data_IF_866461061036
#
_entry.id   IF_866461061036
#
_cell.length_a   1.000
_cell.length_b   1.000
_cell.length_c   1.000
_cell.angle_alpha   90.00
_cell.angle_beta   90.00
_cell.angle_gamma   90.00
#
_symmetry.space_group_name_H-M   'P 1'
#
loop_
_entity.id
_entity.type
_entity.pdbx_description
1 polymer ?
#
# COMPACT_ATOMS: atom_id res chain seq x y z
N UNK A 1 -4.59 -10.86 40.17
CA UNK A 1 -5.93 -10.18 39.50
C UNK A 1 -5.91 -8.38 40.91
N UNK A 2 -5.33 -8.12 41.42
CA UNK A 2 -5.75 -7.09 42.26
C UNK A 2 -4.44 -6.15 42.21
N UNK A 3 -3.41 -6.39 41.81
CA UNK A 3 -2.08 -5.46 42.02
C UNK A 3 -1.61 -4.25 40.89
N UNK A 4 -2.65 -5.18 39.66
CA UNK A 4 -2.90 -4.82 38.47
C UNK A 4 -4.30 -3.41 37.96
N UNK A 5 -4.90 -3.72 38.94
CA UNK A 5 -6.27 -2.22 38.86
C UNK A 5 -5.23 -1.23 40.12
N UNK A 6 -4.49 -1.27 40.63
CA UNK A 6 -3.63 -0.30 41.66
C UNK A 6 -2.83 0.93 40.74
N UNK A 7 -1.85 -0.43 40.03
CA UNK A 7 -1.01 0.23 39.10
C UNK A 7 -1.46 1.57 38.57
N UNK A 8 -2.59 0.88 37.75
CA UNK A 8 -3.76 1.90 36.63
C UNK A 8 -4.34 3.55 37.53
N UNK A 9 -4.61 3.08 38.71
CA UNK A 9 -5.05 4.77 39.10
C UNK A 9 -4.17 5.58 39.55
N UNK A 10 -2.72 4.98 40.08
CA UNK A 10 -1.47 5.57 40.82
C UNK A 10 -0.91 6.18 39.42
N UNK A 11 -1.09 5.87 38.35
CA UNK A 11 -0.87 6.62 37.22
C UNK A 11 -1.50 8.26 36.64
N UNK A 12 -3.25 7.10 36.87
CA UNK A 12 -3.99 8.70 36.37
C UNK A 12 -4.19 9.39 37.50
N UNK A 13 -3.88 9.23 38.64
CA UNK A 13 -3.44 10.48 39.71
C UNK A 13 -2.30 11.24 39.21
N UNK A 14 -1.57 10.61 39.28
CA UNK A 14 -0.40 11.54 38.95
C UNK A 14 -0.23 12.13 37.15
N UNK A 15 -0.90 12.02 35.90
CA UNK A 15 -1.36 12.42 35.13
C UNK A 15 -2.42 13.55 34.89
N UNK A 16 -3.32 13.29 36.41
CA UNK A 16 -4.27 14.61 36.41
C UNK A 16 -3.29 15.72 37.65
N UNK A 17 -2.21 15.42 38.36
CA UNK A 17 -1.27 16.46 39.02
C UNK A 17 -0.82 17.05 38.30
N UNK A 18 0.20 16.60 37.50
CA UNK A 18 0.65 17.34 36.40
C UNK A 18 0.38 17.89 35.40
N UNK A 19 -0.87 18.22 35.34
CA UNK A 19 -1.41 19.09 34.33
C UNK A 19 -1.86 20.46 35.42
N UNK A 20 -1.77 20.54 36.79
CA UNK A 20 -2.23 21.35 37.66
C UNK A 20 -1.25 22.59 37.87
N UNK A 21 -0.04 22.69 37.99
CA UNK A 21 1.25 22.91 38.54
C UNK A 21 2.33 23.56 37.36
N UNK A 22 1.73 24.86 36.68
CA UNK A 22 2.42 25.38 35.81
C UNK A 22 1.79 26.75 35.15
N UNK A 23 0.67 27.58 36.30
CA UNK A 23 0.66 28.76 35.45
C UNK A 23 1.10 29.77 36.49
N UNK A 24 2.16 30.02 35.69
CA UNK A 24 3.15 31.03 35.71
C UNK A 24 4.00 31.66 34.93
N UNK A 25 4.19 33.03 34.94
CA UNK A 25 5.28 33.63 33.95
C UNK A 25 6.49 33.16 33.59
N UNK A 26 6.05 33.06 31.98
CA UNK A 26 7.49 33.74 31.29
C UNK A 26 6.91 34.34 29.95
N UNK A 27 7.77 36.02 30.25
CA UNK A 27 7.65 36.45 28.58
C UNK A 27 8.43 35.96 27.77
N UNK A 28 7.87 35.84 26.11
CA UNK A 28 8.85 35.66 25.18
C UNK A 28 9.48 36.93 24.87
N UNK A 29 10.80 36.77 24.91
CA UNK A 29 11.63 38.33 23.93
C UNK A 29 11.56 37.61 22.51
N UNK A 30 10.89 37.83 21.68
CA UNK A 30 11.09 37.69 19.95
C UNK A 30 9.72 37.88 19.52
N UNK A 31 9.92 39.43 19.64
CA UNK A 31 8.89 40.40 18.94
C UNK A 31 9.45 41.42 17.89
N UNK A 32 10.16 40.85 16.54
CA UNK A 32 11.04 41.94 16.25
C UNK A 32 10.66 41.63 14.82
N UNK A 33 9.93 40.84 14.18
CA UNK A 33 10.46 41.28 12.97
C UNK A 33 8.79 40.59 12.10
N UNK A 34 7.75 41.28 12.91
CA UNK A 34 6.38 41.76 12.50
C UNK A 34 5.58 42.74 12.88
N UNK A 35 5.72 43.83 12.23
CA UNK A 35 4.40 45.16 12.89
C UNK A 35 5.09 46.22 11.82
N UNK A 36 4.01 46.06 10.48
CA UNK A 36 3.39 46.91 10.10
C UNK A 36 2.24 46.32 9.76
N UNK A 37 1.03 46.40 10.20
CA UNK A 37 -0.06 46.51 9.55
C UNK A 37 -1.40 45.83 10.44
N UNK A 38 -2.29 47.18 11.32
CA UNK A 38 -2.67 47.18 13.09
C UNK A 38 -4.23 46.82 11.85
N UNK A 39 -5.10 46.07 12.63
CA UNK A 39 -6.58 46.24 12.68
C UNK A 39 -6.89 46.26 14.19
N UNK A 40 -7.48 46.85 14.64
CA UNK A 40 -8.36 47.00 16.13
C UNK A 40 -9.86 46.09 15.60
N UNK A 41 -10.53 45.38 17.06
CA UNK A 41 -11.25 44.79 17.17
C UNK A 41 -12.31 45.30 18.38
N UNK A 42 -13.02 45.93 18.42
CA UNK A 42 -14.01 45.95 19.21
C UNK A 42 -14.58 44.76 19.89
N UNK A 43 -15.73 45.02 20.94
CA UNK A 43 -16.20 43.82 21.84
C UNK A 43 -17.13 43.66 21.64
N UNK A 44 -17.76 42.45 21.50
CA UNK A 44 -19.29 41.63 21.92
C UNK A 44 -20.90 42.14 21.48
N UNK A 45 -21.54 41.01 21.52
CA UNK A 45 -21.96 39.63 21.70
C UNK A 45 -22.85 39.02 21.13
N UNK A 46 -22.99 37.65 21.68
CA UNK A 46 -23.95 36.73 20.48
C UNK A 46 -25.49 37.06 21.15
N UNK A 47 -26.55 36.71 19.73
CA UNK A 47 -27.51 35.82 19.80
C UNK A 47 -28.20 35.89 18.23
N UNK A 48 -28.33 34.56 18.04
CA UNK A 48 -29.27 33.83 17.13
C UNK A 48 -29.19 34.28 15.17
N UNK A 49 -29.36 33.02 14.96
CA UNK A 49 -30.07 32.98 13.52
C UNK A 49 -29.58 33.57 12.50
N UNK A 50 -29.27 33.41 11.18
CA UNK A 50 -29.54 33.60 10.01
C UNK A 50 -28.82 32.58 9.14
N UNK A 51 -29.61 32.40 7.82
CA UNK A 51 -29.33 31.61 6.33
C UNK A 51 -27.74 32.05 5.94
N UNK A 52 -27.43 31.46 5.08
CA UNK A 52 -26.25 31.86 4.08
C UNK A 52 -26.71 32.39 2.88
N UNK A 53 -26.49 33.68 2.81
CA UNK A 53 -26.15 34.80 1.45
C UNK A 53 -25.41 33.94 0.68
N UNK A 54 -26.20 33.64 -0.89
CA UNK A 54 -24.50 33.95 -2.06
C UNK A 54 -24.60 34.93 -2.66
N UNK A 55 -23.15 34.86 -2.29
CA UNK A 55 -22.06 35.51 -3.30
C UNK A 55 -20.58 35.31 -2.33
N UNK A 56 -20.09 34.28 -2.61
CA UNK A 56 -18.47 34.59 -2.83
C UNK A 56 -17.96 33.57 -3.62
N UNK A 57 -18.12 33.50 -5.38
CA UNK A 57 -17.58 32.85 -6.13
C UNK A 57 -16.64 32.67 -6.20
N UNK A 58 -15.27 31.73 -5.90
CA UNK A 58 -13.59 32.15 -5.74
C UNK A 58 -13.45 32.34 -7.74
N UNK A 59 -12.64 32.41 -8.25
CA UNK A 59 -11.94 33.15 -9.63
C UNK A 59 -12.04 32.06 -10.43
N UNK A 60 -12.18 32.32 -11.91
CA UNK A 60 -11.89 31.20 -12.38
C UNK A 60 -10.87 30.62 -12.81
N UNK A 61 -11.22 28.80 -13.05
CA UNK A 61 -9.74 28.18 -13.23
C UNK A 61 -9.28 27.94 -14.07
N UNK A 62 -9.08 28.99 -15.15
CA UNK A 62 -8.34 28.81 -15.85
C UNK A 62 -6.76 27.86 -16.22
N UNK A 63 -6.87 27.27 -16.35
CA UNK A 63 -5.54 26.27 -16.32
C UNK A 63 -5.37 24.89 -16.15
N UNK A 64 -6.73 23.74 -15.61
CA UNK A 64 -6.86 22.76 -15.47
C UNK A 64 -6.70 22.69 -16.73
N UNK A 65 -5.78 21.50 -17.74
CA UNK A 65 -5.94 20.78 -18.62
C UNK A 65 -7.08 20.35 -18.85
N UNK A 66 -8.27 20.43 -19.56
CA UNK A 66 -9.57 18.99 -19.96
C UNK A 66 -8.85 18.18 -20.57
N UNK A 67 -9.41 17.35 -19.95
CA UNK A 67 -9.50 16.08 -21.01
C UNK A 67 -10.50 16.30 -21.54
N UNK A 68 -10.50 16.67 -22.74
CA UNK A 68 -11.67 16.52 -24.00
C UNK A 68 -12.35 15.85 -23.62
N UNK A 69 -13.62 16.23 -22.94
CA UNK A 69 -14.56 15.47 -22.85
C UNK A 69 -15.12 15.88 -24.42
N UNK A 70 -15.15 14.81 -24.98
CA UNK A 70 -16.05 14.45 -26.69
C UNK A 70 -17.26 14.36 -25.97
N UNK A 71 -18.22 15.09 -26.67
CA UNK A 71 -19.73 15.42 -26.35
C UNK A 71 -20.12 14.03 -25.31
N UNK A 72 -20.62 14.49 -24.20
CA UNK A 72 -21.39 13.17 -23.24
C UNK A 72 -22.70 13.32 -24.25
N UNK A 73 -23.05 13.32 -24.73
CA UNK A 73 -24.45 13.18 -25.63
C UNK A 73 -24.84 11.61 -24.76
N UNK A 74 -26.04 11.79 -23.84
CA UNK A 74 -26.85 11.24 -23.30
C UNK A 74 -27.42 9.79 -24.87
N UNK A 75 -26.69 8.90 -25.08
CA UNK A 75 -27.93 7.98 -25.63
C UNK A 75 -28.54 7.01 -24.69
N UNK A 76 -29.74 7.54 -25.33
CA UNK A 76 -30.98 6.24 -24.50
C UNK A 76 -30.79 4.83 -24.88
N UNK A 77 -31.42 4.06 -24.34
CA UNK A 77 -31.13 2.98 -24.60
C UNK A 77 -30.59 2.47 -25.49
N UNK A 78 -29.56 1.61 -25.65
CA UNK A 78 -28.54 0.91 -26.62
C UNK A 78 -29.55 0.45 -27.84
N UNK A 79 -29.34 0.55 -28.88
CA UNK A 79 -30.66 0.11 -29.90
C UNK A 79 -30.09 -1.13 -29.96
N UNK A 80 -30.58 -2.09 -30.11
CA UNK A 80 -30.64 -3.91 -30.27
C UNK A 80 -29.68 -4.19 -31.83
N UNK A 81 -29.32 -3.27 -32.48
CA UNK A 81 -28.49 -3.53 -33.29
C UNK A 81 -27.02 -3.02 -32.89
N UNK A 82 -27.01 -2.10 -32.35
CA UNK A 82 -25.60 -1.77 -31.38
C UNK A 82 -25.12 -3.01 -30.85
N UNK A 83 -26.23 -3.34 -29.84
CA UNK A 83 -26.05 -4.62 -28.84
C UNK A 83 -25.27 -5.98 -29.38
N UNK A 84 -26.14 -5.68 -30.72
CA UNK A 84 -25.77 -6.90 -31.45
C UNK A 84 -24.77 -7.53 -32.05
N UNK A 85 -24.15 -5.94 -32.32
CA UNK A 85 -22.44 -5.59 -32.78
C UNK A 85 -21.64 -6.29 -31.39
N UNK A 86 -21.59 -5.39 -30.41
CA UNK A 86 -21.30 -5.68 -29.52
C UNK A 86 -21.27 -6.81 -28.87
N UNK A 87 -22.09 -7.85 -28.85
CA UNK A 87 -21.84 -9.65 -28.76
C UNK A 87 -20.77 -10.12 -29.78
N UNK A 88 -21.45 -9.75 -31.06
CA UNK A 88 -20.41 -10.31 -31.94
C UNK A 88 -18.68 -9.85 -31.56
N UNK A 89 -18.42 -8.81 -31.02
CA UNK A 89 -17.26 -8.33 -31.14
C UNK A 89 -16.73 -9.13 -30.09
N UNK A 90 -17.49 -8.91 -28.71
CA UNK A 90 -17.01 -9.35 -27.70
C UNK A 90 -17.06 -11.20 -28.05
N UNK A 91 -17.60 -11.78 -28.71
CA UNK A 91 -17.55 -13.30 -29.01
C UNK A 91 -15.90 -13.34 -29.98
N UNK A 92 -15.56 -12.49 -30.85
CA UNK A 92 -14.04 -12.45 -31.39
C UNK A 92 -12.80 -12.19 -30.93
N UNK A 93 -13.04 -11.50 -29.19
CA UNK A 93 -12.44 -11.58 -28.65
C UNK A 93 -11.89 -12.51 -27.39
N UNK A 94 -13.34 -12.83 -26.92
CA UNK A 94 -13.02 -14.36 -26.25
C UNK A 94 -12.15 -15.09 -26.99
N UNK A 95 -11.08 -15.27 -26.25
CA UNK A 95 -9.87 -16.20 -26.36
C UNK A 95 -9.97 -17.53 -26.07
N UNK A 96 -10.27 -17.63 -24.78
CA UNK A 96 -10.54 -18.92 -24.13
C UNK A 96 -12.60 -19.63 -24.21
N UNK A 97 -12.89 -18.85 -24.81
CA UNK A 97 -14.47 -19.44 -24.81
C UNK A 97 -15.01 -19.66 -23.84
N UNK A 98 -15.12 -18.53 -22.93
CA UNK A 98 -15.66 -18.85 -21.30
C UNK A 98 -16.99 -17.91 -21.40
N UNK A 99 -16.95 -16.84 -22.30
CA UNK A 99 -18.89 -15.97 -22.18
C UNK A 99 -18.10 -14.83 -21.13
N UNK A 100 -17.08 -14.84 -20.70
CA UNK A 100 -16.59 -13.57 -19.78
C UNK A 100 -15.84 -12.75 -20.72
N UNK A 101 -15.59 -11.26 -20.27
CA UNK A 101 -14.40 -10.45 -20.59
C UNK A 101 -13.53 -9.85 -19.61
N UNK A 102 -12.26 -10.62 -20.27
CA UNK A 102 -10.90 -10.14 -18.84
C UNK A 102 -10.23 -9.24 -19.42
N UNK A 103 -9.60 -9.05 -18.42
CA UNK A 103 -8.62 -8.01 -18.91
C UNK A 103 -7.92 -7.40 -20.02
N UNK A 104 -7.02 -8.60 -20.70
CA UNK A 104 -6.73 -9.04 -21.87
C UNK A 104 -7.10 -8.70 -23.14
N UNK A 105 -8.87 -9.22 -23.02
CA UNK A 105 -9.45 -9.43 -24.04
C UNK A 105 -10.35 -7.91 -23.93
N UNK A 106 -10.51 -7.12 -22.98
CA UNK A 106 -10.80 -5.71 -23.28
C UNK A 106 -9.92 -5.06 -24.02
N UNK A 107 -8.39 -5.41 -23.34
CA UNK A 107 -7.49 -4.75 -24.38
C UNK A 107 -7.28 -5.12 -26.19
N UNK A 108 -7.64 -5.82 -26.07
CA UNK A 108 -7.83 -6.71 -27.79
C UNK A 108 -9.32 -6.21 -27.92
N UNK A 109 -10.35 -6.13 -27.88
CA UNK A 109 -11.39 -5.31 -27.77
C UNK A 109 -11.12 -3.75 -28.51
N UNK A 110 -10.60 -2.88 -27.13
CA UNK A 110 -10.35 -2.11 -28.19
C UNK A 110 -9.12 -1.40 -28.43
N UNK A 111 -8.46 -2.10 -29.11
CA UNK A 111 -7.25 -2.42 -29.85
C UNK A 111 -8.13 -1.90 -31.44
N UNK A 112 -9.15 -2.92 -31.15
CA UNK A 112 -10.10 -2.76 -32.74
C UNK A 112 -10.34 -1.79 -33.30
N UNK A 113 -10.23 -0.40 -31.99
CA UNK A 113 -10.77 0.61 -32.41
C UNK A 113 -10.07 1.43 -32.05
N UNK A 114 -8.96 1.19 -32.67
CA UNK A 114 -7.91 2.34 -32.62
C UNK A 114 -8.26 3.31 -33.30
N UNK A 115 -8.97 3.82 -34.13
CA UNK A 115 -9.40 5.48 -34.32
C UNK A 115 -10.24 6.16 -32.95
N UNK A 116 -10.78 5.11 -32.40
CA UNK A 116 -11.66 5.96 -30.83
C UNK A 116 -10.66 5.81 -29.73
N UNK A 117 -9.28 4.60 -29.41
CA UNK A 117 -8.76 5.02 -28.39
C UNK A 117 -6.96 4.91 -28.71
N UNK A 118 -5.94 5.54 -28.10
CA UNK A 118 -4.71 5.34 -28.37
C UNK A 118 -4.60 4.48 -27.60
N UNK A 119 -3.39 3.73 -27.72
CA UNK A 119 -2.23 2.74 -26.65
C UNK A 119 -2.47 2.94 -24.79
N UNK A 120 -2.30 4.46 -24.81
CA UNK A 120 -2.28 4.54 -23.33
C UNK A 120 -3.43 4.29 -22.87
N UNK A 121 -4.26 4.84 -23.82
CA UNK A 121 -5.81 4.86 -23.15
C UNK A 121 -6.28 3.44 -22.89
N UNK A 122 -5.92 2.89 -23.79
CA UNK A 122 -5.72 0.95 -23.96
C UNK A 122 -5.79 0.18 -22.65
N UNK A 123 -4.06 0.93 -22.08
CA UNK A 123 -3.51 -0.10 -21.25
C UNK A 123 -4.09 0.58 -19.64
N UNK A 124 -4.57 2.06 -19.63
CA UNK A 124 -4.89 2.36 -18.83
C UNK A 124 -6.49 1.71 -18.51
N UNK A 125 -7.10 1.79 -19.38
CA UNK A 125 -8.97 0.81 -19.58
C UNK A 125 -8.42 -1.04 -19.10
N UNK A 126 -7.42 -1.44 -19.24
CA UNK A 126 -6.79 -3.11 -19.03
C UNK A 126 -6.72 -2.88 -17.09
N UNK A 127 -6.04 -2.00 -16.91
CA UNK A 127 -5.31 -2.14 -15.63
C UNK A 127 -6.04 -1.87 -15.03
N UNK A 128 -7.38 -0.87 -15.01
CA UNK A 128 -8.08 -0.35 -14.51
C UNK A 128 -9.32 -1.56 -13.98
N UNK A 129 -9.45 -2.18 -15.38
CA UNK A 129 -10.29 -3.10 -14.97
C UNK A 129 -10.09 -4.46 -14.76
N UNK A 130 -8.83 -4.73 -14.68
CA UNK A 130 -8.39 -5.93 -14.07
C UNK A 130 -8.00 -5.79 -12.24
N UNK A 131 -7.50 -4.49 -12.33
CA UNK A 131 -7.53 -4.08 -10.73
C UNK A 131 -9.29 -4.35 -9.96
N UNK A 132 -9.98 -3.95 -10.94
CA UNK A 132 -11.63 -3.66 -10.51
C UNK A 132 -12.24 -5.01 -10.31
N UNK A 133 -12.16 -6.01 -11.36
CA UNK A 133 -12.27 -7.31 -11.36
C UNK A 133 -11.62 -8.11 -10.48
N UNK A 134 -10.38 -7.70 -10.23
CA UNK A 134 -9.51 -8.65 -9.02
C UNK A 134 -9.07 -10.09 -10.02
N UNK A 135 -8.04 -9.35 -11.15
CA UNK A 135 -7.76 -10.42 -11.89
C UNK A 135 -8.95 -11.74 -12.86
N UNK A 136 -10.24 -11.37 -12.22
CA UNK A 136 -11.32 -11.95 -12.87
C UNK A 136 -11.96 -11.70 -14.27
N UNK A 137 -12.88 -12.38 -14.64
CA UNK A 137 -13.64 -12.16 -16.06
C UNK A 137 -15.02 -11.45 -15.21
N UNK A 138 -15.83 -10.86 -16.53
CA UNK A 138 -16.87 -10.00 -16.27
C UNK A 138 -17.69 -11.01 -17.85
N UNK A 139 -19.42 -11.26 -16.87
CA UNK A 139 -19.92 -12.13 -18.31
C UNK A 139 -20.25 -10.73 -19.26
N UNK A 140 -20.22 -11.18 -20.30
CA UNK A 140 -20.61 -10.17 -21.66
C UNK A 140 -22.00 -9.87 -21.46
N UNK A 141 -22.67 -10.06 -20.78
CA UNK A 141 -24.38 -9.26 -20.38
C UNK A 141 -24.39 -8.49 -19.49
N UNK A 142 -23.73 -8.76 -18.29
CA UNK A 142 -22.96 -7.96 -17.07
C UNK A 142 -22.78 -6.74 -17.63
N UNK A 143 -21.27 -6.71 -18.89
CA UNK A 143 -20.61 -5.58 -19.60
C UNK A 143 -21.58 -5.05 -20.33
N UNK A 144 -22.41 -5.48 -21.06
CA UNK A 144 -23.02 -4.90 -21.94
C UNK A 144 -23.87 -4.05 -20.77
N UNK A 145 -24.62 -4.47 -20.01
CA UNK A 145 -25.66 -3.55 -18.99
C UNK A 145 -25.23 -2.53 -18.35
N UNK A 146 -23.56 -2.82 -18.47
CA UNK A 146 -22.95 -1.51 -18.01
C UNK A 146 -22.51 -0.19 -18.47
N UNK A 147 -22.46 -0.98 -20.18
CA UNK A 147 -22.11 0.08 -21.28
C UNK A 147 -24.02 0.70 -21.19
N UNK A 148 -24.93 0.12 -21.02
CA UNK A 148 -25.90 0.93 -21.54
C UNK A 148 -26.39 2.11 -19.90
N UNK A 149 -25.75 1.66 -19.04
CA UNK A 149 -25.79 2.44 -17.77
C UNK A 149 -24.93 3.91 -17.69
N UNK A 150 -23.84 3.46 -18.88
CA UNK A 150 -22.86 5.01 -18.85
C UNK A 150 -23.60 5.61 -19.51
N UNK A 151 -24.36 5.07 -21.16
CA UNK A 151 -25.11 6.12 -21.92
C UNK A 151 -25.69 6.70 -21.67
N UNK A 152 -26.65 6.25 -20.70
CA UNK A 152 -27.66 6.98 -20.10
C UNK A 152 -27.28 8.10 -18.87
N UNK A 153 -26.57 7.27 -18.16
CA UNK A 153 -26.27 8.60 -16.94
C UNK A 153 -24.97 8.87 -16.49
N UNK A 154 -24.07 10.10 -16.35
CA UNK A 154 -22.99 9.78 -15.72
C UNK A 154 -23.19 9.15 -14.39
N UNK A 155 -22.55 8.10 -14.24
CA UNK A 155 -22.10 6.89 -12.92
C UNK A 155 -21.17 7.64 -12.17
N UNK A 156 -21.21 8.40 -10.89
CA UNK A 156 -20.46 8.27 -10.23
C UNK A 156 -19.85 6.96 -9.50
N UNK A 157 -20.68 5.82 -9.23
CA UNK A 157 -20.04 4.54 -8.71
C UNK A 157 -20.22 3.85 -9.71
N UNK A 158 -19.13 3.29 -10.43
CA UNK A 158 -19.00 2.20 -11.60
C UNK A 158 -18.89 1.30 -11.13
N UNK A 159 -19.56 -0.20 -11.84
CA UNK A 159 -19.76 -1.32 -11.47
C UNK A 159 -18.31 -2.11 -11.15
N UNK A 160 -17.77 -1.68 -12.05
CA UNK A 160 -15.91 -2.68 -12.43
C UNK A 160 -15.52 -2.01 -11.51
N UNK A 161 -15.36 -0.51 -10.94
CA UNK A 161 -14.54 -0.83 -10.11
C UNK A 161 -14.94 -0.90 -8.24
N UNK A 162 -16.54 -1.01 -8.09
CA UNK A 162 -16.99 -0.92 -6.94
C UNK A 162 -17.09 -2.06 -6.24
N UNK A 163 -15.95 -2.49 -4.97
CA UNK A 163 -16.21 -3.04 -4.26
C UNK A 163 -14.86 -3.71 -3.91
N UNK A 164 -13.69 -3.31 -4.88
CA UNK A 164 -12.82 -4.12 -4.46
C UNK A 164 -11.65 -3.16 -4.34
N UNK A 165 -11.69 -1.82 -3.50
CA UNK A 165 -10.93 -1.01 -3.20
C UNK A 165 -9.73 -0.61 -4.16
N UNK A 166 -9.96 -1.11 -5.51
CA UNK A 166 -9.14 -0.76 -6.48
C UNK A 166 -8.59 0.57 -6.73
N UNK A 167 -9.25 1.67 -6.45
CA UNK A 167 -8.65 3.35 -6.20
C UNK A 167 -7.91 3.15 -5.15
N UNK A 168 -7.04 2.37 -4.34
CA UNK A 168 -6.24 2.13 -3.59
C UNK A 168 -4.76 2.05 -3.78
N UNK A 169 -5.32 1.33 -4.99
CA UNK A 169 -3.38 0.57 -5.78
C UNK A 169 -3.46 1.23 -7.24
N UNK A 170 -4.77 1.55 -8.12
CA UNK A 170 -4.52 1.45 -9.62
C UNK A 170 -3.74 2.23 -9.96
N UNK A 171 -2.96 3.43 -9.38
CA UNK A 171 -2.13 3.91 -9.69
C UNK A 171 -0.46 3.53 -9.55
N UNK A 172 -0.54 2.23 -9.23
CA UNK A 172 0.96 2.19 -8.82
C UNK A 172 1.22 0.97 -9.47
N UNK A 173 2.43 0.53 -10.12
CA UNK A 173 2.99 -0.85 -10.68
C UNK A 173 2.15 -1.60 -9.61
N UNK A 174 1.51 -2.71 -10.56
CA UNK A 174 0.90 -3.72 -10.03
C UNK A 174 2.50 -4.84 -9.32
N UNK A 175 2.39 -5.77 -8.47
CA UNK A 175 3.14 -6.68 -8.27
C UNK A 175 3.12 -7.90 -8.71
N UNK A 176 3.39 -8.61 -10.21
CA UNK A 176 3.21 -9.71 -10.27
C UNK A 176 4.48 -10.55 -10.16
N UNK A 177 5.26 -10.92 -8.85
CA UNK A 177 5.92 -11.98 -8.97
C UNK A 177 5.69 -13.38 -9.60
N UNK A 178 6.93 -13.55 -10.17
CA UNK A 178 7.64 -14.71 -10.70
C UNK A 178 7.99 -16.27 -9.55
N UNK A 179 7.94 -17.16 -9.51
CA UNK A 179 7.85 -18.54 -8.95
C UNK A 179 9.51 -18.44 -8.36
N UNK A 180 10.74 -17.55 -9.10
CA UNK A 180 11.82 -17.40 -8.73
C UNK A 180 11.88 -15.85 -7.77
N UNK A 181 10.95 -14.89 -7.56
CA UNK A 181 10.76 -14.25 -6.93
C UNK A 181 10.17 -14.13 -5.68
N UNK A 182 9.45 -15.35 -5.82
CA UNK A 182 8.73 -15.81 -4.54
C UNK A 182 9.32 -16.53 -3.77
N UNK A 183 10.53 -17.23 -4.51
CA UNK A 183 11.55 -18.35 -3.45
C UNK A 183 12.43 -17.50 -2.39
N UNK A 184 11.98 -16.61 -1.59
CA UNK A 184 13.05 -15.96 -0.92
C UNK A 184 13.35 -17.43 0.71
N UNK A 185 14.99 -16.51 0.25
CA UNK A 185 15.77 -17.05 1.45
C UNK A 185 15.36 -16.19 3.06
N UNK A 186 15.80 -17.02 3.62
CA UNK A 186 15.83 -16.63 5.34
C UNK A 186 17.20 -16.01 5.40
N UNK A 187 17.93 -14.84 5.06
CA UNK A 187 18.78 -14.13 5.20
C UNK A 187 19.17 -13.42 6.65
N UNK A 188 20.07 -13.35 7.06
CA UNK A 188 20.38 -12.59 8.43
C UNK A 188 21.79 -11.08 7.92
N UNK A 189 21.84 -10.24 8.25
CA UNK A 189 22.81 -9.26 8.45
C UNK A 189 23.44 -8.98 9.97
N UNK A 190 24.55 -9.32 9.80
CA UNK A 190 25.54 -9.63 10.52
C UNK A 190 25.58 -7.66 11.14
N UNK A 191 25.51 -7.66 12.54
CA UNK A 191 25.59 -6.45 13.00
C UNK A 191 26.84 -5.95 13.37
N UNK A 192 27.58 -4.47 12.32
CA UNK A 192 29.11 -4.76 12.13
C UNK A 192 29.86 -3.57 13.51
N UNK A 193 28.57 -2.77 14.01
CA UNK A 193 28.75 -1.52 14.67
C UNK A 193 27.98 -1.56 15.96
N UNK A 194 28.61 -1.03 17.14
CA UNK A 194 27.73 -0.49 17.84
C UNK A 194 25.84 -0.40 17.37
N UNK A 195 25.61 0.91 17.23
CA UNK A 195 24.70 1.26 16.62
C UNK A 195 24.04 0.54 15.88
N UNK A 196 24.45 -0.66 15.16
CA UNK A 196 23.62 -1.89 14.39
C UNK A 196 23.42 -3.04 15.63
N UNK A 197 24.25 -3.36 16.91
CA UNK A 197 23.87 -4.02 18.00
C UNK A 197 22.98 -3.22 18.59
N UNK A 198 23.29 -2.53 18.85
CA UNK A 198 21.47 -1.46 19.43
C UNK A 198 20.31 -1.75 18.41
N UNK A 199 20.06 -1.89 17.47
CA UNK A 199 18.91 -1.99 16.57
C UNK A 199 19.05 -3.24 16.49
N UNK A 200 19.48 -4.70 16.18
CA UNK A 200 18.88 -5.95 16.60
C UNK A 200 18.59 -6.07 18.13
N UNK A 201 19.33 -5.54 18.89
CA UNK A 201 18.55 -5.99 20.25
C UNK A 201 17.88 -5.21 20.88
N UNK A 202 17.34 -3.98 19.93
CA UNK A 202 15.83 -3.52 20.11
C UNK A 202 14.84 -3.86 19.99
N UNK A 203 14.99 -4.59 18.27
CA UNK A 203 14.22 -5.79 17.64
C UNK A 203 13.93 -6.69 18.31
N UNK A 204 14.80 -7.40 18.83
CA UNK A 204 14.43 -8.45 19.96
C UNK A 204 14.25 -8.46 21.24
N UNK A 205 14.20 -7.33 21.23
CA UNK A 205 13.71 -6.68 22.83
C UNK A 205 11.93 -6.54 22.76
N UNK A 206 11.85 -5.93 21.30
CA UNK A 206 10.46 -5.85 20.96
C UNK A 206 9.80 -6.97 20.56
N UNK A 207 9.99 -7.68 19.59
CA UNK A 207 9.80 -8.95 19.40
C UNK A 207 9.11 -9.84 20.56
N UNK A 208 10.45 -10.48 21.66
CA UNK A 208 10.54 -11.22 22.27
C UNK A 208 8.57 -10.05 23.64
N UNK A 209 9.13 -9.29 23.24
CA UNK A 209 7.39 -8.28 24.52
C UNK A 209 6.43 -8.88 23.79
N UNK A 210 6.43 -8.18 22.71
CA UNK A 210 5.01 -8.40 21.47
C UNK A 210 4.67 -10.22 21.82
N UNK A 211 5.30 -11.25 21.54
CA UNK A 211 5.61 -12.02 21.34
C UNK A 211 5.03 -12.72 22.85
N UNK A 212 5.30 -12.11 24.21
CA UNK A 212 5.04 -12.60 25.24
C UNK A 212 3.48 -12.02 25.56
N UNK A 213 3.40 -11.00 25.15
CA UNK A 213 1.67 -10.14 25.78
C UNK A 213 0.89 -10.77 24.91
N UNK A 214 0.88 -10.97 23.60
CA UNK A 214 0.16 -11.75 22.75
C UNK A 214 -0.11 -13.17 22.69
N UNK A 215 0.76 -13.53 23.44
CA UNK A 215 0.64 -14.98 23.61
C UNK A 215 0.86 -15.72 22.11
N UNK A 216 2.57 -15.31 21.43
CA UNK A 216 2.26 -15.81 20.20
C UNK A 216 2.72 -17.26 20.21
N UNK A 217 2.67 -18.39 19.40
CA UNK A 217 3.39 -19.70 19.24
C UNK A 217 3.53 -20.56 18.06
N UNK A 218 4.18 -20.13 17.62
CA UNK A 218 4.90 -20.68 16.14
C UNK A 218 4.26 -22.51 16.39
N UNK A 219 3.88 -23.17 17.30
CA UNK A 219 4.17 -24.17 17.09
C UNK A 219 2.55 -25.29 17.44
N UNK A 220 1.97 -24.20 17.86
CA UNK A 220 0.27 -24.49 18.03
C UNK A 220 -0.57 -22.93 16.81
N UNK A 221 -0.11 -22.75 16.08
CA UNK A 221 -0.51 -21.79 15.36
C UNK A 221 -2.65 -21.64 14.92
N UNK A 222 -3.48 -20.61 14.76
CA UNK A 222 -4.26 -21.03 14.48
C UNK A 222 -4.68 -19.63 13.60
N UNK A 223 -5.87 -19.35 12.96
CA UNK A 223 -6.50 -18.74 11.64
C UNK A 223 -6.02 -17.01 12.62
N UNK A 224 -6.81 -17.40 13.55
CA UNK A 224 -7.23 -15.85 14.93
C UNK A 224 -5.90 -15.64 15.21
N UNK A 225 -4.92 -16.44 15.86
CA UNK A 225 -3.46 -15.93 16.29
C UNK A 225 -2.94 -15.42 14.86
N UNK A 226 -2.70 -15.81 13.52
CA UNK A 226 -2.06 -15.03 12.41
C UNK A 226 -2.95 -14.18 12.16
N UNK A 227 -4.06 -13.61 11.94
CA UNK A 227 -5.03 -12.44 11.47
C UNK A 227 -4.88 -11.43 13.25
N UNK A 228 -4.64 -11.71 14.45
CA UNK A 228 -4.79 -11.14 14.89
C UNK A 228 -3.17 -10.01 14.98
N UNK A 229 -2.26 -11.32 14.93
CA UNK A 229 -0.86 -10.86 14.71
C UNK A 229 -0.15 -9.83 13.72
N UNK A 230 -0.55 -10.34 12.66
CA UNK A 230 -0.37 -9.66 11.26
C UNK A 230 -0.85 -8.09 10.98
N UNK A 231 -2.54 -8.30 11.38
CA UNK A 231 -3.46 -6.85 11.09
C UNK A 231 -2.64 -5.99 12.16
N UNK A 232 -2.01 -6.20 13.34
CA UNK A 232 -1.79 -5.47 13.93
C UNK A 232 -0.24 -4.78 13.86
N UNK A 233 0.63 -5.48 13.39
CA UNK A 233 1.73 -5.20 13.03
C UNK A 233 1.93 -4.44 11.97
N UNK A 234 1.30 -4.67 10.88
CA UNK A 234 1.25 -4.12 9.49
C UNK A 234 0.95 -3.00 9.70
N UNK A 235 -0.14 -1.92 10.99
CA UNK A 235 -0.57 -0.84 11.29
C UNK A 235 0.46 -0.18 11.68
N UNK A 236 1.80 -0.92 12.12
CA UNK A 236 2.74 -0.19 12.86
C UNK A 236 4.17 -0.55 11.46
N UNK A 237 4.45 -1.39 10.81
CA UNK A 237 4.92 -1.19 9.89
C UNK A 237 4.57 -0.07 8.61
N UNK A 238 3.77 0.12 8.45
CA UNK A 238 3.51 1.37 7.71
C UNK A 238 4.05 2.45 7.93
N UNK A 239 4.56 2.66 9.22
CA UNK A 239 4.82 4.25 9.93
C UNK A 239 6.26 3.98 9.12
N UNK A 240 7.36 3.80 9.61
CA UNK A 240 8.60 3.51 9.19
C UNK A 240 8.95 4.70 7.78
N UNK A 241 8.36 3.96 6.92
CA UNK A 241 8.54 4.59 5.75
C UNK A 241 7.85 6.08 5.33
N UNK A 242 6.96 6.04 5.66
CA UNK A 242 6.23 7.10 5.98
C UNK A 242 7.23 8.35 6.35
N UNK A 243 7.43 8.15 7.58
CA UNK A 243 8.63 8.91 8.39
C UNK A 243 9.74 9.57 7.59
N UNK A 244 10.48 8.45 7.48
CA UNK A 244 11.28 8.43 6.18
C UNK A 244 11.00 9.46 5.24
N UNK A 245 10.10 9.28 4.10
CA UNK A 245 9.69 10.06 3.33
C UNK A 245 9.89 11.37 3.74
N UNK A 246 8.95 11.82 4.34
CA UNK A 246 8.21 13.01 4.91
C UNK A 246 9.80 14.13 5.08
N UNK A 247 10.52 13.02 6.20
CA UNK A 247 11.96 13.92 6.54
C UNK A 247 12.71 14.14 5.11
N UNK A 248 12.59 12.96 5.07
CA UNK A 248 13.63 13.21 3.69
C UNK A 248 13.15 14.30 2.40
N UNK A 249 11.86 14.24 2.01
CA UNK A 249 11.11 15.80 1.95
C UNK A 249 11.54 17.15 1.88
N UNK A 250 11.12 17.36 3.03
CA UNK A 250 11.74 17.85 3.83
C UNK A 250 12.64 18.53 3.91
N UNK A 251 14.02 17.65 3.79
CA UNK A 251 15.52 17.70 3.69
C UNK A 251 15.46 18.06 2.25
N UNK A 252 15.24 17.53 1.23
CA UNK A 252 15.51 17.99 -0.42
C UNK A 252 14.94 19.44 -0.50
N UNK A 253 13.96 19.78 0.54
CA UNK A 253 13.62 20.96 0.19
C UNK A 253 14.22 21.70 0.76
N UNK A 254 14.25 21.60 1.91
CA UNK A 254 15.19 22.78 2.33
C UNK A 254 16.48 22.78 2.27
N UNK A 255 17.16 22.14 1.64
CA UNK A 255 18.78 22.26 0.91
C UNK A 255 18.69 22.39 -0.98
N UNK A 256 17.54 22.41 -1.34
CA UNK A 256 17.46 22.55 -2.90
C UNK A 256 18.95 21.30 -3.23
N UNK A 257 18.57 20.25 -2.96
CA UNK A 257 18.87 18.73 -3.49
C UNK A 257 18.50 17.81 -3.71
N UNK A 258 18.69 16.50 -4.27
CA UNK A 258 17.94 15.70 -5.42
C UNK A 258 18.36 14.76 -4.07
N UNK A 259 17.25 13.92 -3.89
CA UNK A 259 17.15 12.97 -2.88
C UNK A 259 17.65 11.64 -3.01
N UNK A 260 17.66 11.20 -4.82
CA UNK A 260 18.03 9.85 -4.70
C UNK A 260 17.25 9.13 -4.94
N UNK A 261 16.19 9.28 -4.74
CA UNK A 261 14.94 8.53 -5.48
C UNK A 261 14.22 7.75 -4.30
N UNK A 262 15.25 7.76 -3.32
CA UNK A 262 14.73 7.00 -1.98
C UNK A 262 13.12 7.26 -1.29
N UNK A 263 12.92 8.59 -1.21
CA UNK A 263 11.48 9.20 -0.93
C UNK A 263 10.41 8.56 -1.49
N UNK A 264 10.71 8.45 -3.05
CA UNK A 264 9.47 7.38 -3.17
C UNK A 264 9.33 6.08 -2.96
N UNK A 265 10.54 5.87 -3.06
CA UNK A 265 10.45 3.84 -2.44
C UNK A 265 9.81 3.51 -0.81
N UNK A 266 10.16 4.82 -0.22
CA UNK A 266 9.55 4.74 1.28
C UNK A 266 8.10 5.15 0.99
N UNK A 267 7.31 5.89 0.65
CA UNK A 267 6.41 6.45 0.14
C UNK A 267 5.76 4.90 -0.57
N UNK A 268 6.24 3.89 -1.30
CA UNK A 268 5.86 2.83 -2.18
C UNK A 268 5.68 1.60 -0.90
N UNK A 269 7.25 1.78 0.38
CA UNK A 269 6.80 0.42 1.06
C UNK A 269 5.95 0.84 1.81
N UNK A 270 5.56 2.27 2.54
CA UNK A 270 4.39 2.74 3.43
C UNK A 270 3.01 2.01 2.97
N UNK A 271 2.82 2.60 1.84
CA UNK A 271 1.43 1.82 1.03
C UNK A 271 1.82 0.47 0.80
N UNK A 272 2.51 -0.34 0.56
CA UNK A 272 2.89 -1.55 0.65
C UNK A 272 2.15 -2.22 1.50
N UNK A 273 2.40 -1.66 2.58
CA UNK A 273 2.43 -2.36 3.84
C UNK A 273 0.97 -1.77 4.22
N UNK A 274 0.26 -0.81 3.86
CA UNK A 274 -1.10 -0.52 4.06
C UNK A 274 -2.02 -1.63 3.19
N UNK A 275 -1.17 -1.77 1.83
CA UNK A 275 -2.20 -3.12 1.47
C UNK A 275 -1.86 -4.50 2.40
N UNK A 276 -1.18 -4.79 2.57
CA UNK A 276 -1.24 -6.07 3.59
C UNK A 276 -2.18 -6.33 4.68
N UNK A 277 -2.26 -4.84 5.08
CA UNK A 277 -3.30 -4.69 6.10
C UNK A 277 -4.63 -4.45 5.54
N UNK A 278 -4.96 -3.72 4.77
CA UNK A 278 -6.40 -4.11 3.84
C UNK A 278 -6.35 -5.08 3.53
N UNK A 279 -5.73 -5.88 3.03
CA UNK A 279 -5.93 -7.52 2.45
C UNK A 279 -6.07 -8.26 3.50
N UNK A 280 -5.68 -7.86 5.12
CA UNK A 280 -6.08 -8.75 6.07
C UNK A 280 -7.40 -8.34 6.92
N UNK A 281 -7.55 -7.02 6.88
CA UNK A 281 -8.81 -6.33 7.30
C UNK A 281 -10.08 -7.08 6.58
N UNK A 282 -10.21 -7.30 5.21
CA UNK A 282 -11.03 -8.16 4.42
C UNK A 282 -11.56 -10.03 4.99
N UNK A 283 -10.36 -10.33 5.57
CA UNK A 283 -10.35 -11.59 6.54
C UNK A 283 -11.11 -11.58 7.70
N UNK A 284 -10.79 -10.52 8.72
CA UNK A 284 -10.77 -10.52 10.11
C UNK A 284 -11.16 -9.17 10.33
N UNK A 285 -12.14 -8.70 11.13
CA UNK A 285 -12.36 -7.36 11.68
C UNK A 285 -12.19 -7.12 12.98
N UNK A 286 -11.64 -6.50 13.24
CA UNK A 286 -11.15 -6.52 15.02
C UNK A 286 -11.83 -5.65 15.19
N UNK A 287 -11.88 -5.73 16.72
CA UNK A 287 -13.24 -5.76 17.95
C UNK A 287 -12.66 -3.72 18.23
N UNK A 288 -13.33 -3.42 18.76
CA UNK A 288 -12.75 -1.48 19.16
C UNK A 288 -11.36 -1.80 20.05
N UNK A 289 -11.43 -2.46 21.38
CA UNK A 289 -10.49 -2.58 21.96
C UNK A 289 -9.12 -2.62 21.01
N UNK A 290 -8.91 -3.67 19.57
CA UNK A 290 -8.30 -4.10 19.61
C UNK A 290 -7.56 -2.61 18.48
N UNK A 291 -8.50 -2.39 17.93
CA UNK A 291 -8.63 -0.69 17.47
C UNK A 291 -7.67 0.10 18.16
N UNK A 292 -8.40 0.37 19.22
CA UNK A 292 -8.17 1.17 20.03
C UNK A 292 -6.38 1.22 20.97
N UNK A 293 -6.08 -0.07 20.78
CA UNK A 293 -4.26 -0.36 20.82
C UNK A 293 -3.54 -0.22 20.00
N UNK A 294 -4.18 -0.10 18.95
CA UNK A 294 -3.39 0.29 17.24
C UNK A 294 -3.01 2.05 17.30
N UNK A 295 -4.32 3.01 17.61
CA UNK A 295 -3.88 3.95 18.10
C UNK A 295 -2.87 4.20 18.88
N UNK A 296 -3.36 4.09 20.02
CA UNK A 296 -2.14 4.01 20.92
C UNK A 296 -0.51 3.75 20.70
N UNK A 297 -0.54 2.51 19.85
CA UNK A 297 0.98 1.98 19.21
C UNK A 297 1.24 2.58 18.39
N UNK A 298 0.41 3.33 17.24
CA UNK A 298 1.19 3.95 16.22
C UNK A 298 1.41 5.26 17.05
N UNK A 299 0.62 6.29 17.63
CA UNK A 299 0.71 7.58 18.65
C UNK A 299 2.49 7.56 19.14
N UNK A 300 2.86 6.06 19.90
CA UNK A 300 3.70 5.98 20.77
C UNK A 300 4.97 5.45 20.15
N UNK A 301 4.60 4.34 19.29
CA UNK A 301 5.96 4.31 17.79
C UNK A 301 6.28 5.06 16.78
N UNK A 302 5.27 5.97 16.67
CA UNK A 302 4.97 6.97 15.37
C UNK A 302 5.88 8.07 16.19
N UNK A 303 5.67 8.79 16.94
CA UNK A 303 6.29 10.04 17.72
C UNK A 303 8.19 9.41 18.45
N UNK A 304 8.04 7.72 19.02
CA UNK A 304 9.31 7.53 19.24
C UNK A 304 10.29 7.48 18.01
N UNK A 305 9.67 6.66 17.23
CA UNK A 305 10.58 6.05 15.64
C UNK A 305 10.78 7.94 15.36
N UNK A 306 9.97 8.56 14.72
CA UNK A 306 10.16 10.27 14.30
C UNK A 306 11.39 11.15 15.26
N UNK A 307 11.39 11.07 16.31
CA UNK A 307 11.85 11.31 16.85
C UNK A 307 13.79 10.74 16.84
N UNK A 308 13.83 9.28 16.52
CA UNK A 308 15.17 8.39 16.40
C UNK A 308 15.72 9.04 15.51
N UNK A 309 14.51 9.28 13.98
CA UNK A 309 15.15 8.53 12.79
C UNK A 309 15.89 10.40 12.62
N UNK A 310 15.16 11.75 13.40
CA UNK A 310 16.12 12.90 13.23
C UNK A 310 17.54 12.77 13.91
N UNK A 311 17.49 11.79 15.01
CA UNK A 311 18.69 12.13 15.86
C UNK A 311 19.85 11.25 14.67
N UNK A 312 18.98 9.85 14.25
CA UNK A 312 19.73 8.63 13.56
C UNK A 312 19.36 8.35 12.59
N UNK A 313 18.99 8.19 11.82
CA UNK A 313 18.55 7.74 10.44
C UNK A 313 19.00 6.25 9.96
N UNK A 314 20.22 6.13 10.21
CA UNK A 314 21.10 5.16 9.57
C UNK A 314 20.54 3.77 10.76
N UNK A 315 20.22 4.57 12.26
CA UNK A 315 19.92 3.36 13.24
C UNK A 315 18.80 2.60 12.63
N UNK A 316 17.70 3.92 12.47
CA UNK A 316 16.11 3.87 12.01
C UNK A 316 16.01 2.70 11.06
N UNK A 317 16.87 2.87 9.46
CA UNK A 317 17.16 2.02 8.73
C UNK A 317 17.62 0.74 8.83
N UNK A 318 18.34 0.39 9.97
CA UNK A 318 19.18 -0.93 10.59
C UNK A 318 18.16 -1.61 11.12
N UNK A 319 17.41 -0.97 12.29
CA UNK A 319 16.43 -1.03 12.89
C UNK A 319 14.82 -1.71 12.09
N UNK A 320 14.45 -1.62 11.20
CA UNK A 320 13.67 -1.52 10.11
C UNK A 320 13.87 -3.02 9.37
N UNK A 321 15.02 -2.80 8.64
CA UNK A 321 15.86 -3.87 8.14
C UNK A 321 15.61 -5.31 9.25
N UNK A 322 16.02 -5.23 9.94
CA UNK A 322 15.88 -6.56 11.20
C UNK A 322 14.11 -7.07 11.37
N UNK A 323 13.71 -5.47 11.49
CA UNK A 323 11.97 -6.15 11.28
C UNK A 323 11.80 -6.79 10.74
N UNK A 324 12.17 -7.25 9.43
CA UNK A 324 11.69 -7.13 8.52
C UNK A 324 12.30 -8.32 8.23
N UNK A 325 13.63 -8.69 8.34
CA UNK A 325 14.18 -10.48 8.71
C UNK A 325 13.37 -10.72 9.78
N UNK A 326 12.69 -10.51 10.76
CA UNK A 326 11.64 -11.04 11.89
C UNK A 326 10.51 -11.14 10.83
N UNK A 327 9.72 -10.26 9.77
CA UNK A 327 8.44 -10.44 9.30
C UNK A 327 8.70 -11.56 8.33
N UNK A 328 9.66 -11.85 7.66
CA UNK A 328 10.29 -13.02 6.68
C UNK A 328 10.21 -14.21 7.17
N UNK A 329 10.52 -14.04 8.30
CA UNK A 329 10.65 -15.07 8.95
C UNK A 329 9.58 -15.74 9.75
N UNK A 330 8.66 -14.90 10.04
CA UNK A 330 6.90 -14.88 10.78
C UNK A 330 6.31 -15.33 9.60
N UNK A 331 6.47 -14.84 8.34
CA UNK A 331 5.65 -15.64 7.25
C UNK A 331 6.08 -16.73 6.23
N UNK A 332 7.41 -17.37 6.28
CA UNK A 332 7.63 -18.27 6.13
C UNK A 332 7.44 -19.35 7.23
N UNK A 333 7.20 -19.46 8.70
CA UNK A 333 6.85 -20.12 9.31
C UNK A 333 5.21 -20.15 9.07
N UNK A 334 4.57 -19.25 9.10
CA UNK A 334 3.34 -19.12 8.70
C UNK A 334 2.68 -20.07 7.08
N UNK A 335 3.76 -19.87 6.46
CA UNK A 335 3.53 -20.59 5.15
C UNK A 335 3.55 -21.99 5.10
N UNK A 336 4.97 -22.59 5.91
CA UNK A 336 5.23 -23.82 6.62
C UNK A 336 3.31 -24.40 7.44
N UNK A 337 3.20 -23.39 7.82
CA UNK A 337 1.82 -24.04 8.97
C UNK A 337 0.82 -24.47 8.21
N UNK A 338 0.39 -23.35 6.96
CA UNK A 338 -0.13 -23.76 5.95
C UNK A 338 -0.35 -24.99 5.63
N UNK A 339 0.89 -24.78 4.54
CA UNK A 339 1.72 -26.15 4.25
C UNK A 339 1.99 -27.56 4.77
N UNK A 340 1.96 -27.35 6.03
CA UNK A 340 1.84 -28.63 6.73
C UNK A 340 0.97 -29.10 7.77
N UNK A 341 -0.20 -28.43 7.27
CA UNK A 341 -1.69 -28.59 8.18
C UNK A 341 -2.16 -29.91 7.93
N UNK A 342 -2.92 -30.37 8.89
CA UNK A 342 -3.70 -31.46 8.45
C UNK A 342 -5.41 -31.31 7.33
N UNK A 343 -5.62 -32.13 6.60
CA UNK A 343 -6.55 -31.11 5.67
C UNK A 343 -7.97 -31.39 6.76
N UNK A 344 -8.07 -31.53 7.78
CA UNK A 344 -9.38 -31.30 8.62
C UNK A 344 -9.22 -30.09 9.27
N UNK A 345 -8.14 -29.66 9.59
CA UNK A 345 -7.23 -28.00 10.36
C UNK A 345 -8.23 -26.94 9.58
N UNK A 346 -8.22 -25.73 10.41
CA UNK A 346 -8.42 -24.79 9.71
C UNK A 346 -7.68 -24.20 8.98
N UNK A 347 -6.35 -24.31 9.62
CA UNK A 347 -6.08 -23.83 8.49
C UNK A 347 -5.10 -24.29 7.26
N UNK A 348 -5.96 -25.67 6.95
CA UNK A 348 -5.31 -26.20 5.81
C UNK A 348 -6.01 -25.80 4.33
N UNK A 349 -7.36 -25.09 5.16
CA UNK A 349 -8.19 -24.36 4.24
C UNK A 349 -7.48 -23.38 2.91
N UNK A 350 -6.68 -22.31 3.81
CA UNK A 350 -5.89 -21.46 3.10
C UNK A 350 -5.34 -22.07 2.23
N UNK A 351 -5.03 -23.18 1.82
CA UNK A 351 -4.57 -24.08 0.40
C UNK A 351 -5.69 -23.58 -0.75
N UNK A 352 -6.95 -23.62 -0.24
CA UNK A 352 -7.61 -23.71 -1.15
C UNK A 352 -8.90 -22.11 -1.41
N UNK A 353 -9.10 -21.59 -0.26
CA UNK A 353 -9.99 -19.98 0.38
C UNK A 353 -9.54 -19.08 -0.33
N UNK A 354 -9.73 -18.40 -1.28
CA UNK A 354 -10.03 -17.46 -2.07
C UNK A 354 -8.78 -16.06 -1.18
N UNK A 355 -8.03 -15.46 -1.95
CA UNK A 355 -7.30 -14.61 -1.58
C UNK A 355 -8.44 -13.44 -1.50
N UNK A 356 -8.89 -12.53 -0.26
CA UNK A 356 -9.36 -11.22 -0.65
C UNK A 356 -9.10 -10.47 -1.61
N UNK A 357 -10.46 -10.09 -2.60
CA UNK A 357 -10.38 -9.47 -3.85
C UNK A 357 -8.88 -7.98 -4.25
N UNK A 358 -9.14 -7.64 -3.42
CA UNK A 358 -8.03 -6.40 -2.82
C UNK A 358 -6.48 -6.72 -3.12
N UNK A 359 -6.07 -8.43 -2.76
CA UNK A 359 -4.84 -8.76 -3.04
C UNK A 359 -4.69 -9.56 -3.91
N UNK A 360 -5.85 -9.93 -4.78
CA UNK A 360 -5.75 -10.74 -5.99
C UNK A 360 -5.33 -9.61 -6.86
N UNK A 361 -5.88 -8.30 -6.52
CA UNK A 361 -5.67 -7.47 -8.06
C UNK A 361 -4.49 -6.56 -7.85
N UNK A 362 -3.90 -6.38 -6.67
CA UNK A 362 -3.18 -5.98 -6.09
C UNK A 362 -1.65 -6.51 -6.51
N UNK A 363 -1.62 -7.94 -5.86
CA UNK A 363 -0.20 -8.99 -6.29
C UNK A 363 -0.57 -9.77 -7.79
N UNK A 364 -1.26 -9.20 -8.35
CA UNK A 364 -1.93 -10.46 -9.92
C UNK A 364 -1.45 -11.59 -9.31
N UNK A 365 -2.45 -11.91 -8.56
CA UNK A 365 -2.78 -13.95 -7.86
C UNK A 365 -3.18 -14.29 -8.61
N UNK A 366 -4.19 -13.91 -9.97
CA UNK A 366 -4.69 -14.51 -10.43
C UNK A 366 -6.19 -14.62 -10.48
N UNK A 367 -7.08 -14.94 -10.81
CA UNK A 367 -8.50 -14.81 -10.40
C UNK A 367 -9.11 -15.74 -9.44
N UNK A 368 -8.09 -17.00 -9.13
CA UNK A 368 -8.15 -18.45 -8.67
C UNK A 368 -6.61 -18.48 -7.65
N UNK A 369 -6.65 -17.12 -7.50
CA UNK A 369 -5.30 -17.07 -5.94
C UNK A 369 -5.57 -16.84 -4.69
N UNK A 370 -5.05 -17.82 -3.81
CA UNK A 370 -5.30 -18.94 -2.87
C UNK A 370 -4.45 -17.67 -1.45
N UNK A 371 -5.29 -17.63 -0.30
CA UNK A 371 -4.66 -16.85 1.05
C UNK A 371 -3.30 -17.10 1.07
N UNK A 372 -2.65 -18.76 0.43
CA UNK A 372 -1.36 -19.06 0.75
C UNK A 372 -0.59 -18.31 -0.30
N UNK A 373 -1.15 -18.07 -1.58
CA UNK A 373 -0.27 -17.36 -2.50
C UNK A 373 -0.53 -15.95 -2.00
N UNK A 374 -1.50 -15.48 -1.26
CA UNK A 374 -0.81 -14.17 -0.56
C UNK A 374 -0.36 -13.89 0.17
N UNK A 375 0.18 -15.23 0.61
CA UNK A 375 1.36 -15.32 2.28
C UNK A 375 2.89 -15.51 1.37
N UNK A 376 2.42 -16.04 0.49
CA UNK A 376 4.08 -15.75 -0.39
C UNK A 376 4.46 -14.56 -1.14
N UNK A 377 3.29 -13.71 -1.36
CA UNK A 377 3.43 -12.41 -2.07
C UNK A 377 3.90 -11.35 -1.00
N UNK A 378 3.21 -11.38 -0.03
CA UNK A 378 3.91 -10.34 1.40
C UNK A 378 5.09 -11.15 1.99
N UNK A 379 5.65 -12.10 1.91
CA UNK A 379 6.47 -12.38 2.43
C UNK A 379 7.80 -11.56 1.04
N UNK A 380 7.61 -11.80 0.17
CA UNK A 380 8.43 -11.17 -0.82
C UNK A 380 8.54 -9.70 -1.16
N UNK A 381 7.06 -9.26 -0.97
CA UNK A 381 7.66 -7.53 -0.46
C UNK A 381 8.18 -7.38 1.41
N UNK A 382 8.29 -8.33 2.35
CA UNK A 382 8.86 -7.77 3.24
C UNK A 382 10.57 -8.02 3.13
N UNK A 383 10.98 -9.20 2.30
CA UNK A 383 11.97 -9.39 1.86
C UNK A 383 12.65 -8.08 0.80
N UNK A 384 11.99 -7.49 0.02
CA UNK A 384 12.25 -6.50 -0.19
C UNK A 384 12.92 -5.21 0.74
N UNK A 385 11.96 -5.02 1.40
CA UNK A 385 11.81 -3.70 2.11
C UNK A 385 13.41 -4.53 3.07
N UNK A 386 13.32 -5.29 3.47
CA UNK A 386 14.35 -5.85 4.16
C UNK A 386 15.35 -5.50 3.91
N UNK A 387 15.85 -5.91 2.24
CA UNK A 387 17.03 -5.07 1.88
C UNK A 387 17.17 -4.05 1.25
N UNK A 388 16.35 -3.69 0.90
CA UNK A 388 16.07 -2.14 1.17
C UNK A 388 16.64 -1.16 2.15
N UNK A 389 16.15 -1.67 3.77
CA UNK A 389 16.47 -0.67 4.15
C UNK A 389 17.98 -1.38 4.88
N UNK A 390 18.46 -2.37 4.52
CA UNK A 390 20.02 -2.84 4.98
C UNK A 390 20.79 -2.08 4.27
N UNK A 391 20.89 -1.56 2.93
CA UNK A 391 21.25 -0.93 2.11
C UNK A 391 21.33 0.60 2.29
N UNK A 392 19.78 0.65 2.63
CA UNK A 392 19.96 2.46 3.22
C UNK A 392 20.65 2.76 4.54
N UNK A 393 21.02 1.96 5.30
CA UNK A 393 21.61 1.78 6.64
C UNK A 393 22.61 2.56 6.53
N UNK A 394 23.84 2.05 5.16
CA UNK A 394 24.63 2.60 4.88
C UNK A 394 25.18 3.60 4.00
N UNK A 395 24.00 4.02 2.80
CA UNK A 395 23.79 5.28 1.95
C UNK A 395 24.26 6.33 2.53
N UNK A 396 25.13 7.48 1.88
CA UNK A 396 25.23 9.02 2.46
C UNK A 396 23.50 9.68 1.76
N UNK A 397 23.70 10.61 1.63
CA UNK A 397 22.00 11.30 1.28
C UNK A 397 22.66 11.76 0.07
N UNK A 398 21.26 11.15 -0.99
CA UNK A 398 22.04 11.61 -2.71
C UNK A 398 22.71 10.85 -3.57
N UNK A 399 22.91 9.74 -2.47
CA UNK A 399 23.44 8.40 -3.31
C UNK A 399 21.73 7.42 -3.88
N UNK A 400 22.02 7.06 -4.82
CA UNK A 400 21.04 6.45 -5.34
C UNK A 400 20.88 4.60 -4.81
N UNK A 401 19.98 4.16 -4.44
CA UNK A 401 20.03 2.61 -4.16
C UNK A 401 20.22 1.78 -4.89
N UNK A 402 20.63 1.10 -4.54
CA UNK A 402 21.47 -0.30 -5.68
C UNK A 402 20.27 -0.40 -6.01
N UNK A 403 19.36 -0.94 -5.37
CA UNK A 403 17.92 -2.10 -5.82
C UNK A 403 17.57 -1.49 -6.88
N UNK A 404 17.23 -0.24 -6.66
CA UNK A 404 16.28 0.37 -7.64
C UNK A 404 17.30 1.63 -7.97
N UNK A 405 18.16 1.86 -8.43
CA UNK A 405 19.11 2.50 -9.46
C UNK A 405 18.90 2.28 -11.07
N UNK A 406 18.08 3.73 -11.84
CA UNK A 406 17.65 3.46 -13.14
C UNK A 406 18.32 3.21 -14.09
N UNK A 407 20.00 3.35 -14.01
CA UNK A 407 20.93 2.89 -14.63
C UNK A 407 21.23 1.64 -14.63
N UNK A 408 21.43 0.78 -13.48
CA UNK A 408 21.01 -0.50 -13.18
C UNK A 408 20.40 -1.19 -14.07
N UNK A 409 18.77 -0.72 -13.89
CA UNK A 409 18.08 -1.64 -14.18
C UNK A 409 18.09 -1.65 -16.03
N UNK A 410 18.31 -0.71 -16.23
CA UNK A 410 18.39 -0.22 -17.88
C UNK A 410 19.85 -1.21 -18.58
N UNK A 411 20.51 -1.15 -17.72
CA UNK A 411 21.84 -2.46 -18.10
C UNK A 411 21.37 -3.31 -17.47
N UNK A 412 20.29 -4.27 -16.96
CA UNK A 412 20.44 -5.52 -16.54
C UNK A 412 18.94 -5.98 -18.00
N UNK A 413 18.42 -4.93 -18.76
CA UNK A 413 17.61 -4.97 -19.71
C UNK A 413 18.29 -5.00 -20.94
N UNK A 414 19.37 -4.19 -21.34
CA UNK A 414 20.05 -4.45 -22.21
C UNK A 414 21.57 -5.52 -22.20
N UNK A 415 21.62 -6.27 -20.91
CA UNK A 415 21.86 -7.32 -21.10
C UNK A 415 21.39 -8.67 -21.13
N UNK A 416 19.75 -8.82 -20.99
CA UNK A 416 18.85 -9.71 -20.96
C UNK A 416 18.42 -9.22 -22.18
N UNK A 417 18.13 -8.65 -23.26
CA UNK A 417 18.31 -8.62 -24.55
C UNK A 417 19.67 -9.21 -25.38
N UNK A 418 20.72 -8.83 -24.57
CA UNK A 418 21.93 -9.52 -26.06
C UNK A 418 21.80 -10.90 -25.83
N UNK A 419 21.71 -11.11 -24.50
CA UNK A 419 21.59 -13.01 -24.05
C UNK A 419 20.18 -13.40 -25.08
N UNK A 420 19.45 -13.11 -25.05
CA UNK A 420 17.82 -13.41 -25.87
C UNK A 420 18.69 -13.47 -27.19
N UNK A 421 19.21 -12.52 -27.68
CA UNK A 421 19.72 -12.73 -29.26
C UNK A 421 20.96 -13.56 -29.51
N UNK A 422 21.81 -13.59 -28.47
CA UNK A 422 22.88 -15.05 -28.46
C UNK A 422 22.48 -15.79 -28.36
N UNK A 423 21.68 -16.76 -27.38
CA UNK A 423 20.83 -17.88 -27.54
C UNK A 423 19.56 -18.26 -28.76
N UNK A 424 19.16 -17.28 -29.36
CA UNK A 424 18.69 -17.57 -30.80
C UNK A 424 19.52 -18.55 -31.40
N UNK A 425 20.84 -17.19 -31.69
CA UNK A 425 21.69 -17.61 -32.89
C UNK A 425 22.72 -18.47 -32.56
N UNK A 426 22.69 -18.93 -31.38
CA UNK A 426 23.09 -20.59 -30.93
C UNK A 426 22.00 -21.79 -31.84
N UNK A 427 21.15 -21.51 -30.96
CA UNK A 427 19.89 -22.72 -32.23
C UNK A 427 19.53 -22.40 -33.43
N UNK A 428 20.12 -21.40 -33.92
CA UNK A 428 19.92 -21.01 -35.73
C UNK A 428 21.50 -21.89 -36.23
N UNK A 429 22.82 -21.80 -35.64
CA UNK A 429 23.78 -22.76 -35.82
C UNK A 429 23.53 -24.53 -36.48
N UNK A 430 23.43 -24.41 -37.89
CA UNK A 430 23.99 -26.03 -38.06
C UNK A 430 24.67 -26.56 -37.77
N UNK A 431 24.91 -27.94 -37.36
CA UNK A 431 25.73 -29.01 -36.62
C UNK A 431 27.11 -28.71 -37.57
#
# INVERSE_FOLDING_TARGET
MLTTKLAFQTFARKAAQSTAVHRGQVQPLVSGLWNNASLTISTAPATTNYSIPTELALPNSAGVRSFSTAATNTVGKLDPSVVNKIKEELKQVDTNEDGHLDADELMALFKKHNSAFKDAEILEARDMFYAGQAGGGLKFDDFIDILEKVTTKPQNDHPILNGNFSSEYIYRKSHAYTNEELAIELTHTPPENMRDRMALNAVKGVRAFFDTITGWNHKAMTKDMVMYRVIFLETIAAVPGFIAAITRHFKSLRRMEKDGGLLHLFLEEANNERMHLLSFIKMKNPGTLFRGSVVVSQFGFGTAFLGTYMMSPKFCHRFVGYVEEEACSTYTKIIDAIETAPEDSELASWRTELAPAIALGYWELGENGTVLDLMYAIRADEAEHRNVNHATSELALGQTNPYNDPEMKVSILLRKYVRDIMSRDQQLSPA
#
